data_IF_876535765337
#
_entry.id   IF_876535765337
#
_cell.length_a   1.000
_cell.length_b   1.000
_cell.length_c   1.000
_cell.angle_alpha   90.00
_cell.angle_beta   90.00
_cell.angle_gamma   90.00
#
_symmetry.space_group_name_H-M   'P 1'
#
loop_
_entity.id
_entity.type
_entity.pdbx_description
1 polymer ?
#
# COMPACT_ATOMS: atom_id res chain seq x y z
N UNK A 1 -1.43 0.28 -1.14
CA UNK A 1 -0.99 1.12 -0.41
C UNK A 1 -0.25 0.45 1.07
N UNK A 2 0.77 0.16 1.35
CA UNK A 2 1.74 0.11 2.27
C UNK A 2 1.14 -0.03 4.14
N UNK A 3 0.06 -1.11 4.74
CA UNK A 3 -0.49 -0.99 5.70
C UNK A 3 0.31 -1.28 6.96
N UNK A 4 -0.31 -0.93 8.41
CA UNK A 4 0.39 -1.24 9.64
C UNK A 4 -0.11 -2.49 9.55
N UNK A 5 1.44 -3.75 10.50
CA UNK A 5 1.20 -4.45 11.36
C UNK A 5 0.79 -3.62 12.15
N UNK A 6 -0.70 -4.03 12.88
CA UNK A 6 -1.34 -3.62 14.26
C UNK A 6 -1.47 -5.22 14.87
N UNK A 7 -0.19 -5.72 15.45
CA UNK A 7 -0.25 -6.59 16.41
C UNK A 7 -1.30 -6.14 17.76
N UNK A 8 -2.78 -7.03 18.48
CA UNK A 8 -3.42 -7.42 19.27
C UNK A 8 -3.24 -8.13 19.57
N UNK A 9 -2.98 -7.98 21.08
CA UNK A 9 -3.12 -9.40 21.91
C UNK A 9 -4.69 -9.19 22.44
N UNK A 10 -5.11 -10.75 22.09
CA UNK A 10 -6.39 -10.66 22.50
C UNK A 10 -6.51 -11.07 24.40
N UNK A 11 -6.82 -9.88 24.96
CA UNK A 11 -6.89 -10.02 25.76
C UNK A 11 -8.25 -11.22 26.51
N UNK A 12 -8.52 -12.14 26.84
CA UNK A 12 -9.34 -13.54 26.96
C UNK A 12 -10.55 -12.52 27.86
N UNK A 13 -12.11 -12.37 27.78
CA UNK A 13 -12.90 -12.35 28.27
C UNK A 13 -13.98 -14.13 28.54
N UNK A 14 -14.83 -14.16 29.60
CA UNK A 14 -14.75 -15.45 29.71
C UNK A 14 -16.33 -15.80 29.71
N UNK A 15 -16.76 -17.10 29.34
CA UNK A 15 -17.95 -17.63 29.10
C UNK A 15 -19.18 -17.93 29.80
N UNK A 16 -20.30 -17.51 29.25
CA UNK A 16 -21.60 -18.13 30.26
C UNK A 16 -22.87 -18.34 28.58
N UNK A 17 -22.98 -19.72 29.02
CA UNK A 17 -24.65 -19.94 27.64
C UNK A 17 -25.97 -20.05 28.52
N UNK A 18 -26.48 -19.72 27.81
CA UNK A 18 -27.90 -20.57 27.73
C UNK A 18 -28.79 -20.43 25.95
N UNK A 19 -29.36 -21.66 26.01
CA UNK A 19 -29.78 -22.13 25.22
C UNK A 19 -31.34 -21.97 24.35
N UNK A 20 -31.82 -21.48 23.56
CA UNK A 20 -32.37 -22.60 22.85
C UNK A 20 -33.06 -22.29 21.09
N UNK A 21 -33.10 -22.88 20.44
CA UNK A 21 -34.16 -23.12 19.43
C UNK A 21 -35.10 -22.40 18.70
N UNK A 22 -34.53 -21.22 17.50
CA UNK A 22 -35.69 -21.87 15.44
C UNK A 22 -35.04 -21.84 14.51
N UNK A 23 -35.06 -22.34 13.87
CA UNK A 23 -35.15 -22.12 12.27
C UNK A 23 -34.07 -21.29 11.55
N UNK A 24 -33.41 -21.96 11.22
CA UNK A 24 -32.30 -21.29 9.61
C UNK A 24 -33.38 -20.82 8.47
N UNK A 25 -33.54 -19.79 8.50
CA UNK A 25 -33.67 -18.44 7.52
C UNK A 25 -33.66 -17.27 8.01
N UNK A 26 -32.52 -16.29 7.40
CA UNK A 26 -32.20 -14.63 7.34
C UNK A 26 -32.14 -14.59 8.28
N UNK A 27 -30.50 -14.38 8.92
CA UNK A 27 -29.38 -13.47 9.08
C UNK A 27 -28.07 -13.80 8.65
N UNK A 28 -28.28 -13.38 6.72
CA UNK A 28 -26.98 -13.21 6.41
C UNK A 28 -27.03 -11.48 6.05
N UNK A 29 -27.15 -11.28 7.40
CA UNK A 29 -26.52 -9.81 7.74
C UNK A 29 -25.34 -9.86 6.34
N UNK A 30 -25.67 -9.38 4.84
CA UNK A 30 -24.91 -8.53 3.85
C UNK A 30 -23.68 -7.75 5.08
N UNK A 31 -22.87 -8.33 5.60
CA UNK A 31 -21.57 -7.96 5.96
C UNK A 31 -21.08 -6.40 4.54
N UNK A 32 -22.12 -5.27 5.13
CA UNK A 32 -21.45 -3.96 4.11
C UNK A 32 -20.00 -3.97 4.16
N UNK A 33 -19.41 -4.69 3.19
CA UNK A 33 -17.95 -4.88 3.11
C UNK A 33 -17.69 -3.30 2.39
N UNK A 34 -17.23 -2.83 3.32
CA UNK A 34 -16.51 -1.16 3.07
C UNK A 34 -16.34 -1.30 1.85
N UNK A 35 -16.69 -1.28 0.44
CA UNK A 35 -15.85 -1.36 -0.57
C UNK A 35 -14.52 -0.23 -0.53
N UNK A 36 -13.61 -0.54 -0.26
CA UNK A 36 -12.64 0.58 0.01
C UNK A 36 -12.14 0.66 -1.52
N UNK A 37 -11.23 2.00 -1.48
CA UNK A 37 -10.80 2.36 -3.08
C UNK A 37 -9.95 1.60 -3.19
N UNK A 38 -10.33 0.22 -4.18
CA UNK A 38 -9.03 -0.78 -4.66
C UNK A 38 -9.86 -1.40 -5.81
N UNK A 39 -9.02 -1.15 -6.48
CA UNK A 39 -9.22 -1.83 -8.22
C UNK A 39 -10.09 -2.82 -7.75
N UNK A 40 -10.98 -2.34 -9.02
CA UNK A 40 -12.31 -3.87 -8.92
C UNK A 40 -11.23 -5.36 -9.54
N UNK A 41 -12.28 -5.79 -9.05
CA UNK A 41 -11.01 -7.65 -9.39
C UNK A 41 -9.90 -7.90 -8.35
N UNK A 42 -9.36 -7.26 -7.60
CA UNK A 42 -8.30 -6.93 -6.56
C UNK A 42 -9.06 -7.00 -5.23
N UNK A 43 -8.03 -7.00 -3.94
CA UNK A 43 -8.34 -6.97 -2.73
C UNK A 43 -7.12 -6.57 -2.49
N UNK A 44 -6.03 -5.65 -3.31
CA UNK A 44 -4.86 -5.36 -2.32
C UNK A 44 -4.20 -4.12 -2.80
N UNK A 45 -5.04 -3.80 -4.16
CA UNK A 45 -4.29 -2.58 -4.87
C UNK A 45 -5.38 -1.78 -4.77
N UNK A 46 -5.40 -0.84 -3.71
CA UNK A 46 -5.97 0.26 -3.33
C UNK A 46 -5.77 0.77 -2.33
N UNK A 47 -6.22 1.81 -1.24
CA UNK A 47 -6.48 2.47 -0.67
C UNK A 47 -6.35 1.40 1.00
N UNK A 48 -5.67 1.15 1.54
CA UNK A 48 -5.50 -0.59 2.62
C UNK A 48 -6.31 -1.81 1.64
N UNK A 49 -6.69 -2.91 2.27
CA UNK A 49 -7.13 -3.83 1.25
C UNK A 49 -8.29 -4.58 1.96
N UNK A 50 -9.16 -5.24 0.95
CA UNK A 50 -10.53 -5.62 1.98
C UNK A 50 -10.51 -7.34 1.65
N UNK A 51 -8.84 -7.55 2.08
CA UNK A 51 -8.88 -9.77 2.15
C UNK A 51 -9.65 -9.66 3.33
N UNK A 52 -9.81 -10.70 3.86
CA UNK A 52 -9.94 -11.29 5.14
C UNK A 52 -8.44 -11.93 5.57
N UNK A 53 -7.96 -12.29 4.77
CA UNK A 53 -6.64 -13.08 5.00
C UNK A 53 -5.81 -12.68 3.60
N UNK A 54 -4.16 -13.20 4.54
CA UNK A 54 -3.08 -12.24 3.20
C UNK A 54 -2.88 -13.66 1.95
N UNK A 55 -3.58 -15.06 2.49
CA UNK A 55 -3.44 -16.22 1.16
C UNK A 55 -4.31 -15.02 0.02
N UNK A 56 -5.91 -14.74 0.48
CA UNK A 56 -7.17 -14.57 -0.07
C UNK A 56 -6.67 -13.64 -1.21
N UNK A 57 -6.73 -13.72 -2.36
CA UNK A 57 -6.07 -12.82 -3.83
C UNK A 57 -7.84 -12.52 -4.30
N UNK A 58 -7.90 -11.31 -5.58
CA UNK A 58 -8.90 -11.32 -6.13
C UNK A 58 -9.03 -12.20 -7.23
N UNK A 59 -9.71 -12.04 -8.38
CA UNK A 59 -9.85 -12.30 -9.70
C UNK A 59 -8.82 -12.05 -10.74
N UNK A 60 -8.19 -10.95 -10.48
CA UNK A 60 -6.82 -10.51 -11.04
C UNK A 60 -5.48 -10.86 -10.29
N UNK A 61 -5.46 -12.26 -10.23
CA UNK A 61 -4.96 -12.86 -8.71
C UNK A 61 -3.17 -12.36 -9.28
N UNK A 62 -2.57 -12.66 -9.66
CA UNK A 62 -1.33 -11.73 -10.25
C UNK A 62 -0.90 -10.18 -10.00
N UNK A 63 -1.64 -8.85 -10.23
CA UNK A 63 -1.91 -8.12 -10.50
C UNK A 63 -2.03 -8.19 -8.93
N UNK A 64 -2.77 -8.61 -8.30
CA UNK A 64 -3.81 -8.38 -6.69
C UNK A 64 -2.41 -8.99 -5.85
N UNK A 65 -1.43 -10.00 -6.39
CA UNK A 65 -0.19 -10.79 -5.85
C UNK A 65 0.90 -9.04 -5.78
N UNK A 66 0.90 -8.50 -6.58
CA UNK A 66 2.00 -7.54 -6.49
C UNK A 66 1.92 -6.39 -5.91
N UNK A 67 0.33 -5.96 -5.83
CA UNK A 67 -0.25 -4.98 -4.75
C UNK A 67 -0.36 -5.90 -3.46
N UNK A 68 -0.35 -6.59 -3.28
CA UNK A 68 0.35 -7.51 -1.66
C UNK A 68 1.23 -7.33 -1.30
N UNK A 69 2.19 -7.89 -2.34
CA UNK A 69 3.92 -8.03 -1.93
C UNK A 69 3.91 -6.30 -1.25
N UNK A 70 3.75 -5.18 -2.06
CA UNK A 70 3.82 -3.34 -2.05
C UNK A 70 2.91 -3.25 -0.37
N UNK A 71 1.75 -4.26 -0.58
CA UNK A 71 0.93 -3.47 1.00
C UNK A 71 1.69 -3.69 2.18
N UNK A 72 3.32 -4.91 2.09
CA UNK A 72 3.64 -5.19 2.94
C UNK A 72 5.27 -4.75 3.33
N UNK A 73 5.22 -3.39 2.62
CA UNK A 73 6.66 -2.96 2.75
C UNK A 73 7.22 -2.39 4.27
N UNK A 74 8.23 -2.97 4.51
CA UNK A 74 8.68 -2.40 5.76
C UNK A 74 9.25 -1.39 6.33
N UNK A 75 9.26 -0.74 5.56
CA UNK A 75 9.64 1.01 5.45
C UNK A 75 8.33 1.97 4.85
N UNK A 76 7.65 2.40 5.86
CA UNK A 76 6.57 3.07 5.33
C UNK A 76 5.94 4.63 6.37
N UNK A 77 5.79 5.16 5.68
CA UNK A 77 5.37 7.12 6.40
C UNK A 77 3.73 7.06 5.65
N UNK A 78 2.91 6.41 7.16
CA UNK A 78 1.59 6.41 6.55
C UNK A 78 1.18 8.10 6.39
N UNK A 79 -0.03 8.24 5.69
CA UNK A 79 -1.42 8.78 5.14
C UNK A 79 -1.14 10.04 6.50
N UNK A 80 -1.09 11.47 6.69
CA UNK A 80 -1.00 11.71 7.92
C UNK A 80 -0.30 11.76 9.11
N UNK A 81 0.76 11.01 8.51
CA UNK A 81 1.64 10.41 10.02
C UNK A 81 3.27 11.15 10.09
N UNK A 82 4.01 11.04 10.92
CA UNK A 82 5.30 11.04 11.11
C UNK A 82 6.47 10.35 11.07
N UNK A 83 7.40 9.68 10.67
CA UNK A 83 7.84 8.81 10.62
C UNK A 83 9.38 9.04 10.06
N UNK A 84 10.54 8.35 10.32
CA UNK A 84 11.90 8.64 10.38
C UNK A 84 12.61 9.90 9.80
N UNK A 85 11.59 11.09 10.55
CA UNK A 85 11.88 12.37 10.64
C UNK A 85 11.03 13.27 9.45
N UNK A 86 10.68 12.48 8.48
CA UNK A 86 9.82 13.24 7.68
C UNK A 86 7.80 13.25 7.88
N UNK A 87 7.14 13.98 7.92
CA UNK A 87 5.86 14.37 8.02
C UNK A 87 4.92 14.09 6.96
N UNK A 88 4.21 13.19 6.53
CA UNK A 88 3.44 13.01 5.68
C UNK A 88 1.85 13.77 5.45
N UNK A 89 1.85 14.35 5.21
CA UNK A 89 0.59 15.43 5.06
C UNK A 89 -0.55 15.27 4.04
N UNK A 90 0.11 14.26 3.08
CA UNK A 90 -1.07 13.15 2.03
C UNK A 90 -2.10 12.73 2.02
N UNK A 91 -2.99 12.22 1.80
CA UNK A 91 -3.70 11.05 1.94
C UNK A 91 -3.53 9.86 1.76
N UNK A 92 -2.28 9.32 0.97
CA UNK A 92 -1.60 8.20 0.91
C UNK A 92 -0.52 7.87 1.80
N UNK A 93 -0.23 6.55 1.77
CA UNK A 93 0.84 5.82 2.57
C UNK A 93 2.50 6.60 1.43
N UNK A 94 3.22 6.50 1.80
CA UNK A 94 4.72 6.67 1.13
C UNK A 94 5.83 5.81 1.71
N UNK A 95 6.19 4.73 0.54
CA UNK A 95 6.82 3.55 0.40
C UNK A 95 8.53 3.91 0.32
N UNK A 96 9.30 3.06 1.23
CA UNK A 96 10.44 2.89 0.38
C UNK A 96 10.68 2.25 -1.20
N UNK A 97 11.47 3.19 -1.60
CA UNK A 97 11.75 3.17 -2.93
C UNK A 97 11.92 2.07 -3.95
N UNK A 98 12.46 1.26 -2.90
CA UNK A 98 12.78 -0.60 -3.36
C UNK A 98 11.74 -0.92 -3.62
N UNK A 99 10.39 -0.90 -2.35
CA UNK A 99 8.86 -1.72 -2.51
C UNK A 99 8.25 -1.22 -3.91
N UNK A 100 8.17 0.61 -4.02
CA UNK A 100 7.56 1.13 -5.18
C UNK A 100 8.29 0.05 -6.27
N UNK A 101 9.56 0.02 -6.80
CA UNK A 101 10.56 -0.77 -7.88
C UNK A 101 9.76 -1.73 -8.10
N UNK A 102 10.14 -2.90 -6.76
CA UNK A 102 9.23 -3.92 -6.75
C UNK A 102 7.70 -4.15 -7.39
N UNK A 103 7.27 -3.06 -6.78
CA UNK A 103 5.90 -3.01 -7.51
C UNK A 103 6.10 -2.78 -9.09
N UNK A 104 6.13 -2.26 -9.66
CA UNK A 104 6.58 -1.83 -10.80
C UNK A 104 7.04 -2.62 -11.44
N UNK A 105 7.91 -3.63 -11.33
CA UNK A 105 8.61 -4.24 -11.83
C UNK A 105 7.52 -5.82 -12.19
N UNK A 106 6.70 -5.99 -10.93
CA UNK A 106 6.30 -6.92 -10.56
C UNK A 106 5.02 -6.41 -11.71
N UNK A 107 4.10 -5.64 -11.96
CA UNK A 107 2.99 -4.72 -12.64
C UNK A 107 3.72 -5.19 -14.20
N UNK A 108 5.00 -4.93 -14.34
CA UNK A 108 5.38 -4.74 -15.63
C UNK A 108 5.39 -6.26 -16.17
N UNK A 109 5.75 -7.11 -15.68
CA UNK A 109 6.03 -8.79 -15.48
C UNK A 109 4.73 -9.62 -16.13
N UNK A 110 3.69 -8.94 -14.89
CA UNK A 110 2.23 -9.23 -15.10
C UNK A 110 1.91 -9.05 -16.50
N UNK A 111 2.20 -8.13 -16.97
CA UNK A 111 1.75 -6.94 -18.73
C UNK A 111 -0.05 -7.43 -18.63
N UNK A 112 -0.69 -7.49 -18.06
CA UNK A 112 -2.32 -7.26 -18.85
C UNK A 112 -3.16 -6.22 -18.48
N UNK A 113 -4.16 -6.22 -18.75
CA UNK A 113 -4.85 -4.72 -18.42
C UNK A 113 -5.13 -4.27 -17.23
N UNK A 114 -5.44 -5.19 -16.34
CA UNK A 114 -5.48 -4.88 -14.94
C UNK A 114 -3.38 -4.36 -14.07
N UNK A 115 -2.83 -5.02 -14.31
CA UNK A 115 -1.50 -4.47 -13.92
C UNK A 115 -1.18 -3.40 -14.17
N UNK A 116 -1.73 -2.80 -15.96
CA UNK A 116 -1.42 -1.53 -16.33
C UNK A 116 -2.20 -0.61 -16.12
N UNK A 117 -3.34 -0.41 -15.79
CA UNK A 117 -4.58 0.35 -15.01
C UNK A 117 -4.03 0.87 -13.42
N UNK A 118 -3.50 -0.31 -12.93
CA UNK A 118 -3.27 -0.20 -11.60
C UNK A 118 -2.04 0.58 -11.40
N UNK A 119 -0.82 -0.17 -12.27
CA UNK A 119 0.59 1.11 -12.68
C UNK A 119 0.01 2.74 -12.94
N UNK A 120 -0.23 2.70 -13.75
CA UNK A 120 -0.88 4.06 -14.28
C UNK A 120 -1.46 4.52 -13.38
N UNK A 121 -2.22 3.96 -12.75
CA UNK A 121 -3.09 4.88 -11.64
C UNK A 121 -2.02 5.41 -10.25
N UNK A 122 -1.28 4.51 -10.25
CA UNK A 122 -0.59 4.40 -8.57
C UNK A 122 0.59 5.74 -8.87
N UNK A 123 1.58 5.43 -9.87
CA UNK A 123 2.70 6.00 -10.40
C UNK A 123 2.55 7.54 -11.15
N UNK A 124 1.70 7.45 -12.32
CA UNK A 124 1.33 8.90 -13.05
C UNK A 124 0.14 9.36 -12.86
N UNK A 125 -1.12 8.97 -12.30
CA UNK A 125 -2.57 10.00 -12.04
C UNK A 125 -2.06 10.09 -10.22
N UNK A 126 -1.77 9.35 -9.53
CA UNK A 126 -1.43 9.54 -8.51
C UNK A 126 -0.19 10.26 -8.04
N UNK A 127 0.78 9.55 -8.41
CA UNK A 127 2.49 10.42 -8.36
C UNK A 127 2.36 10.10 -7.42
N UNK A 128 2.51 8.93 -6.51
CA UNK A 128 3.04 8.68 -5.46
C UNK A 128 4.78 8.78 -5.19
N UNK A 129 5.00 9.72 -4.44
CA UNK A 129 6.81 9.62 -4.36
C UNK A 129 6.91 8.52 -3.22
N UNK A 130 8.18 8.06 -3.61
CA UNK A 130 8.96 6.87 -2.49
C UNK A 130 9.74 7.91 -1.52
N UNK A 131 10.42 7.26 -0.64
CA UNK A 131 11.93 7.62 -0.03
C UNK A 131 12.76 6.99 0.12
N UNK A 132 13.99 6.95 0.53
CA UNK A 132 15.33 6.51 0.76
C UNK A 132 16.00 6.90 2.12
N UNK A 133 16.52 6.02 2.69
CA UNK A 133 17.02 6.53 3.77
C UNK A 133 18.12 7.48 3.53
N UNK A 134 18.74 8.80 4.32
CA UNK A 134 19.89 9.23 4.60
C UNK A 134 20.62 9.43 5.94
N UNK A 135 21.45 8.99 6.61
CA UNK A 135 22.15 8.72 7.41
C UNK A 135 22.78 10.15 7.85
N UNK A 136 21.58 11.16 8.99
CA UNK A 136 22.24 12.28 9.17
C UNK A 136 22.13 12.42 10.52
N UNK A 137 23.45 12.85 11.76
CA UNK A 137 23.94 13.64 12.53
C UNK A 137 22.33 14.51 13.43
N UNK A 138 21.25 13.54 14.06
CA UNK A 138 20.32 14.15 14.56
C UNK A 138 20.39 13.97 15.96
N UNK A 139 19.41 14.55 17.48
CA UNK A 139 20.06 14.91 18.33
C UNK A 139 19.19 13.81 18.91
N UNK A 140 19.79 12.40 19.58
CA UNK A 140 19.15 11.32 19.92
C UNK A 140 19.01 11.54 21.12
N UNK A 141 19.10 12.27 22.27
CA UNK A 141 19.13 12.62 23.46
C UNK A 141 19.17 14.49 23.85
N UNK A 142 18.05 14.67 24.53
CA UNK A 142 17.73 16.35 25.09
C UNK A 142 17.94 16.10 26.76
N UNK A 143 18.71 17.50 26.94
CA UNK A 143 18.78 17.63 27.86
C UNK A 143 16.94 18.40 28.32
N UNK A 144 16.88 18.71 29.58
CA UNK A 144 15.20 19.08 30.33
C UNK A 144 15.15 20.13 29.89
N UNK A 145 16.16 21.41 29.83
CA UNK A 145 15.69 22.64 28.91
C UNK A 145 16.20 22.30 27.89
N UNK A 146 15.80 21.54 26.95
CA UNK A 146 16.37 21.90 25.35
C UNK A 146 17.36 21.41 24.48
N UNK A 147 18.17 21.75 24.74
CA UNK A 147 19.64 21.65 24.50
C UNK A 147 19.78 20.32 24.06
N UNK A 148 20.90 19.83 23.32
CA UNK A 148 21.07 18.44 22.34
C UNK A 148 22.26 17.25 23.64
N UNK A 149 22.03 16.55 24.43
CA UNK A 149 23.01 15.91 25.05
C UNK A 149 23.85 14.93 24.12
N UNK A 150 23.25 14.42 23.09
CA UNK A 150 23.94 12.69 22.63
C UNK A 150 23.22 13.47 21.04
N UNK A 151 23.76 13.27 19.63
CA UNK A 151 23.87 13.58 18.75
C UNK A 151 24.09 11.89 18.45
N UNK A 152 23.91 11.60 17.43
CA UNK A 152 23.62 10.09 16.76
C UNK A 152 23.43 9.76 14.74
N UNK A 153 24.16 9.06 14.32
CA UNK A 153 23.48 9.29 12.79
C UNK A 153 22.63 8.08 12.72
N UNK A 154 21.23 8.87 12.64
CA UNK A 154 19.74 8.76 12.38
C UNK A 154 19.52 8.26 11.21
N UNK A 155 18.66 7.22 10.58
CA UNK A 155 18.05 6.84 8.95
C UNK A 155 17.01 8.11 9.18
N UNK A 156 16.89 9.50 7.97
CA UNK A 156 16.17 10.09 7.56
C UNK A 156 15.30 10.24 6.43
N UNK A 157 14.22 9.83 6.34
CA UNK A 157 13.77 10.00 5.17
C UNK A 157 13.82 11.07 3.72
N UNK A 158 14.35 10.95 3.10
CA UNK A 158 14.03 11.79 1.33
C UNK A 158 13.39 11.30 0.62
N UNK A 159 12.53 12.43 0.57
CA UNK A 159 11.82 11.71 -0.87
C UNK A 159 12.30 11.79 -2.08
N UNK A 160 12.27 10.99 -3.14
CA UNK A 160 11.88 11.05 -4.32
C UNK A 160 11.05 10.96 -5.44
N UNK A 161 11.11 11.89 -6.28
CA UNK A 161 9.93 12.12 -7.35
C UNK A 161 9.38 10.89 -8.16
N UNK A 162 8.52 10.49 -8.27
CA UNK A 162 7.77 9.36 -9.00
C UNK A 162 8.18 9.10 -10.34
N UNK A 163 9.29 8.25 -10.29
CA UNK A 163 9.36 8.15 -12.18
C UNK A 163 8.25 6.75 -12.98
N UNK A 164 8.08 7.65 -13.67
CA UNK A 164 6.68 7.42 -14.65
C UNK A 164 6.74 6.03 -14.42
N UNK A 165 5.78 5.38 -15.10
CA UNK A 165 5.09 4.06 -14.62
C UNK A 165 5.22 3.49 -16.90
N UNK A 166 5.88 3.65 -17.08
CA UNK A 166 5.57 3.41 -18.55
C UNK A 166 5.87 1.45 -18.79
N UNK A 167 4.60 1.01 -19.46
CA UNK A 167 4.24 0.01 -19.82
C UNK A 167 4.81 -0.92 -21.01
N UNK A 168 5.66 -0.21 -21.96
CA UNK A 168 5.70 -0.88 -22.82
C UNK A 168 4.67 -0.60 -23.94
N UNK A 169 4.78 0.88 -24.57
CA UNK A 169 3.10 1.02 -25.54
C UNK A 169 3.47 -0.20 -26.85
N UNK A 170 1.42 -0.72 -26.87
CA UNK A 170 1.73 -1.03 -28.46
C UNK A 170 1.88 -0.06 -28.93
N UNK A 171 2.85 -0.02 -30.56
CA UNK A 171 2.92 0.36 -31.14
C UNK A 171 1.48 0.67 -32.20
N UNK A 172 0.60 1.40 -31.77
CA UNK A 172 -0.40 1.78 -32.84
C UNK A 172 -0.29 2.83 -33.96
N UNK A 173 1.47 2.96 -34.06
CA UNK A 173 1.40 4.01 -35.56
C UNK A 173 2.09 2.87 -36.24
N UNK A 174 1.32 2.27 -37.25
CA UNK A 174 1.09 1.71 -38.63
C UNK A 174 0.62 1.16 -38.93
N UNK A 175 -0.71 1.82 -38.99
CA UNK A 175 -1.87 1.18 -40.06
C UNK A 175 -2.65 2.98 -40.34
N UNK A 176 -2.02 3.74 -40.93
CA UNK A 176 -2.47 4.54 -41.88
C UNK A 176 -2.44 3.71 -43.70
N UNK A 177 -3.20 2.70 -43.93
CA UNK A 177 -2.93 1.87 -44.78
C UNK A 177 -3.15 3.32 -46.15
N UNK A 178 -2.69 3.63 -46.95
CA UNK A 178 -2.89 4.16 -47.73
C UNK A 178 -4.05 3.69 -48.98
N UNK A 179 -5.24 4.23 -49.29
CA UNK A 179 -6.20 4.34 -50.01
C UNK A 179 -6.72 5.54 -49.43
N UNK A 180 -6.93 6.10 -51.31
CA UNK A 180 -6.62 5.86 -52.46
C UNK A 180 -6.90 7.02 -53.22
#
# INVERSE_FOLDING_TARGET
MCREFKEKLVRSGRVKRDESDDSALQDKVLKRSKRGFTYPGTLWCGAGNMADNYNQLGEFADTDSCCRTHDHCPHVIHAFSSNYGHTNFKWHSICHCDCDNTLKDCLRKVNDTSSRVVGQAFFNVIGVPCFEFVYEEQCAERHWYGMCKRYEKLPIAVLKEAVPYDFGGIDTTMSSVGQG
#
